data_IF_994939294286
#
_entry.id   IF_994939294286
#
_cell.length_a   1.000
_cell.length_b   1.000
_cell.length_c   1.000
_cell.angle_alpha   90.00
_cell.angle_beta   90.00
_cell.angle_gamma   90.00
#
_symmetry.space_group_name_H-M   'P 1'
#
loop_
_entity.id
_entity.type
_entity.pdbx_description
1 polymer ?
#
# COMPACT_ATOMS: atom_id res chain seq x y z
N UNK A 1 4.49 19.09 -12.03
CA UNK A 1 4.81 19.50 -11.08
C UNK A 1 4.41 21.02 -11.11
N UNK A 2 3.61 21.41 -9.92
CA UNK A 2 2.84 22.60 -9.61
C UNK A 2 3.52 23.61 -9.58
N UNK A 3 3.42 24.93 -10.41
CA UNK A 3 4.69 25.70 -10.34
C UNK A 3 4.55 26.62 -8.39
N UNK A 4 3.89 26.68 -7.65
CA UNK A 4 3.61 26.78 -6.62
C UNK A 4 4.08 25.44 -5.57
N UNK A 5 3.94 24.57 -5.96
CA UNK A 5 5.10 23.53 -5.28
C UNK A 5 6.59 24.11 -4.90
N UNK A 6 6.79 23.53 -6.57
CA UNK A 6 8.41 24.42 -6.78
C UNK A 6 9.30 25.73 -6.13
N UNK A 7 8.10 26.63 -6.07
CA UNK A 7 8.53 27.72 -5.37
C UNK A 7 8.34 27.51 -3.50
N UNK A 8 7.30 27.05 -3.54
CA UNK A 8 7.43 26.88 -1.82
C UNK A 8 8.76 25.63 -1.34
N UNK A 9 8.91 24.57 -2.10
CA UNK A 9 10.25 23.99 -2.27
C UNK A 9 11.62 24.57 -2.17
N UNK A 10 11.63 25.86 -2.63
CA UNK A 10 13.22 27.03 -3.05
C UNK A 10 13.05 27.99 -1.67
N UNK A 11 11.85 28.22 -1.49
CA UNK A 11 11.70 29.20 -0.04
C UNK A 11 11.86 28.57 1.35
N UNK A 12 11.44 26.57 1.15
CA UNK A 12 11.84 26.11 2.24
C UNK A 12 10.90 26.02 3.35
N UNK A 13 9.46 26.44 2.82
CA UNK A 13 8.01 25.97 3.40
C UNK A 13 7.82 24.82 2.89
N UNK A 14 8.44 24.07 2.23
CA UNK A 14 8.30 22.50 2.06
C UNK A 14 9.56 21.94 1.66
N UNK A 15 9.26 20.33 2.51
CA UNK A 15 10.38 19.79 2.37
C UNK A 15 10.19 18.82 1.43
N UNK A 16 11.40 18.41 0.23
CA UNK A 16 11.06 17.18 -1.06
C UNK A 16 11.35 15.84 0.04
N UNK A 17 10.11 14.84 -0.03
CA UNK A 17 10.27 13.66 0.11
C UNK A 17 11.42 12.66 -0.21
N UNK A 18 11.97 13.08 -1.17
CA UNK A 18 13.11 11.67 -1.43
C UNK A 18 14.60 12.59 -0.54
N UNK A 19 14.66 13.87 0.04
CA UNK A 19 15.54 14.27 0.68
C UNK A 19 15.22 13.96 2.11
N UNK A 20 13.99 14.22 2.19
CA UNK A 20 13.69 13.93 3.78
C UNK A 20 13.81 12.35 4.17
N UNK A 21 13.37 11.91 3.16
CA UNK A 21 13.78 10.00 3.26
C UNK A 21 15.18 9.56 3.55
N UNK A 22 16.14 10.30 2.58
CA UNK A 22 17.65 9.99 2.32
C UNK A 22 17.99 10.56 3.23
N UNK A 23 17.96 11.38 4.66
CA UNK A 23 18.45 12.30 5.62
C UNK A 23 18.12 11.03 7.45
N UNK A 24 16.77 10.13 6.83
CA UNK A 24 16.63 8.73 7.95
C UNK A 24 18.11 7.96 8.02
N UNK A 25 17.85 7.42 8.73
CA UNK A 25 18.71 6.21 9.44
C UNK A 25 18.40 4.79 8.49
N UNK A 26 19.42 4.39 7.54
CA UNK A 26 19.47 3.22 7.05
C UNK A 26 18.04 1.77 7.54
N UNK A 27 17.97 1.64 9.09
CA UNK A 27 17.21 0.97 9.96
C UNK A 27 15.80 1.63 9.62
N UNK A 28 15.51 3.14 9.68
CA UNK A 28 14.26 3.84 9.73
C UNK A 28 13.91 3.41 8.16
N UNK A 29 14.37 3.92 7.27
CA UNK A 29 14.68 3.74 5.84
C UNK A 29 14.03 2.45 5.36
N UNK A 30 14.52 1.10 5.87
CA UNK A 30 14.16 0.10 6.15
C UNK A 30 13.13 -0.55 6.46
N UNK A 31 12.50 0.50 7.63
CA UNK A 31 10.92 0.09 8.25
C UNK A 31 10.01 1.02 7.50
N UNK A 32 10.54 1.82 7.20
CA UNK A 32 9.34 2.48 6.06
C UNK A 32 9.09 1.48 4.51
N UNK A 33 10.44 1.30 3.83
CA UNK A 33 10.45 0.88 2.78
C UNK A 33 9.22 -0.79 3.73
N UNK A 34 9.83 -1.71 4.56
CA UNK A 34 9.15 -2.62 4.67
C UNK A 34 7.52 -2.30 5.26
N UNK A 35 6.46 -0.98 5.04
CA UNK A 35 5.56 -1.17 5.20
C UNK A 35 4.90 0.10 3.71
N UNK A 36 5.83 0.51 3.29
CA UNK A 36 5.43 0.65 1.68
C UNK A 36 5.46 -0.47 1.05
N UNK A 37 6.05 -1.74 0.75
CA UNK A 37 5.94 -3.05 0.32
C UNK A 37 4.56 -3.34 1.24
N UNK A 38 4.09 -3.78 1.71
CA UNK A 38 2.65 -4.14 2.60
C UNK A 38 1.54 -3.30 2.02
N UNK A 39 2.02 -2.13 1.90
CA UNK A 39 0.62 -1.53 1.39
C UNK A 39 -0.04 -1.23 -0.13
N UNK A 40 1.42 -1.70 -0.78
CA UNK A 40 1.35 -1.60 -2.03
C UNK A 40 0.48 -3.28 -2.60
N UNK A 41 0.34 -4.30 -1.88
CA UNK A 41 0.13 -5.34 -2.05
C UNK A 41 -1.37 -5.22 -1.48
N UNK A 42 -1.66 -4.62 -0.58
CA UNK A 42 -3.06 -4.37 -0.23
C UNK A 42 -4.05 -3.42 -1.07
N UNK A 43 -3.04 -2.09 -1.61
CA UNK A 43 -3.53 -1.37 -2.64
C UNK A 43 -4.05 -2.59 -4.03
N UNK A 44 -2.68 -3.38 -4.64
CA UNK A 44 -2.75 -3.94 -5.45
C UNK A 44 -4.27 -4.97 -5.71
N UNK A 45 -4.23 -5.51 -4.40
CA UNK A 45 -5.35 -6.99 -4.46
C UNK A 45 -7.11 -5.79 -4.03
N UNK A 46 -6.78 -4.70 -3.47
CA UNK A 46 -8.02 -4.10 -3.56
C UNK A 46 -8.26 -3.83 -5.23
N UNK A 47 -7.46 -3.30 -5.59
CA UNK A 47 -7.46 -2.98 -7.27
C UNK A 47 -8.27 -3.79 -7.95
N UNK A 48 -7.43 -5.34 -8.00
CA UNK A 48 -8.12 -6.28 -8.72
C UNK A 48 -9.55 -6.75 -8.54
N UNK A 49 -9.46 -6.14 -7.43
CA UNK A 49 -11.04 -6.97 -6.72
C UNK A 49 -11.83 -5.90 -7.51
N UNK A 50 -11.88 -4.53 -7.25
CA UNK A 50 -12.45 -3.33 -8.51
C UNK A 50 -12.21 -3.63 -9.77
N UNK A 51 -11.54 -3.99 -10.32
CA UNK A 51 -11.30 -4.73 -12.13
C UNK A 51 -12.44 -5.91 -11.84
N UNK A 52 -12.66 -6.78 -11.02
CA UNK A 52 -13.24 -7.40 -11.44
C UNK A 52 -14.62 -7.95 -11.31
N UNK A 53 -14.88 -6.55 -10.42
CA UNK A 53 -16.34 -5.84 -9.92
C UNK A 53 -17.16 -6.89 -8.76
N UNK A 54 -16.20 -7.71 -8.11
CA UNK A 54 -16.38 -8.53 -7.05
C UNK A 54 -16.86 -8.00 -5.86
N UNK A 55 -17.59 -7.95 -4.73
CA UNK A 55 -17.35 -7.66 -3.64
C UNK A 55 -16.49 -8.85 -2.72
N UNK A 56 -15.98 -7.74 -1.28
CA UNK A 56 -15.29 -8.58 -0.27
C UNK A 56 -15.53 -9.90 -0.30
N UNK A 57 -16.79 -10.21 -0.08
CA UNK A 57 -17.05 -11.62 -0.05
C UNK A 57 -17.06 -12.80 -0.97
N UNK A 58 -17.29 -12.16 -1.74
CA UNK A 58 -16.97 -13.28 -3.05
C UNK A 58 -15.47 -13.02 -3.48
N UNK A 59 -14.71 -12.43 -3.14
CA UNK A 59 -13.00 -12.20 -3.35
C UNK A 59 -12.99 -13.52 -2.53
N UNK A 60 -13.04 -13.31 -1.00
CA UNK A 60 -13.16 -14.27 0.00
C UNK A 60 -13.33 -15.70 -0.38
N UNK A 61 -14.63 -15.69 -0.91
CA UNK A 61 -14.87 -17.31 -1.55
C UNK A 61 -14.01 -17.46 -2.29
N UNK A 62 -13.27 -16.80 -3.58
CA UNK A 62 -12.26 -17.57 -4.60
C UNK A 62 -11.65 -18.00 -3.67
N UNK A 63 -10.74 -16.83 -2.65
CA UNK A 63 -9.77 -17.17 -2.27
C UNK A 63 -9.81 -18.32 -1.07
N UNK A 64 -11.14 -19.56 -0.59
CA UNK A 64 -11.26 -20.05 0.44
C UNK A 64 -10.63 -18.90 1.76
N UNK A 65 -11.37 -18.32 2.08
CA UNK A 65 -10.66 -17.24 3.43
C UNK A 65 -12.00 -16.71 4.08
N UNK A 66 -11.97 -16.18 5.23
CA UNK A 66 -12.99 -15.50 6.00
C UNK A 66 -12.96 -13.84 5.22
N UNK A 67 -14.26 -13.21 5.31
CA UNK A 67 -14.55 -11.64 4.90
C UNK A 67 -13.99 -10.68 5.42
N UNK A 68 -13.40 -11.11 6.52
CA UNK A 68 -12.49 -10.18 7.39
C UNK A 68 -11.16 -10.60 7.57
N UNK A 69 -10.37 -11.21 6.77
CA UNK A 69 -9.72 -11.62 6.59
C UNK A 69 -9.20 -10.75 4.90
N UNK A 70 -9.76 -10.25 4.33
CA UNK A 70 -9.63 -9.90 2.73
C UNK A 70 -9.93 -8.30 3.61
N UNK A 71 -11.66 -7.65 4.58
CA UNK A 71 -10.82 -7.15 4.84
C UNK A 71 -9.89 -6.15 5.30
N UNK A 72 -9.05 -7.27 6.50
CA UNK A 72 -8.03 -6.52 6.76
C UNK A 72 -6.43 -6.32 6.09
N UNK A 73 -6.43 -7.97 5.20
CA UNK A 73 -5.89 -7.55 3.87
C UNK A 73 -5.50 -6.36 3.23
N UNK A 74 -6.60 -5.29 2.51
CA UNK A 74 -6.64 -4.65 1.87
C UNK A 74 -7.18 -3.04 2.93
N UNK A 75 -6.86 -3.20 3.96
CA UNK A 75 -6.77 -2.31 4.83
C UNK A 75 -5.79 -1.87 5.17
N UNK A 76 -4.43 -2.95 4.87
CA UNK A 76 -2.90 -3.30 5.15
C UNK A 76 -2.88 -3.52 6.36
N UNK A 77 -3.93 -3.72 7.01
CA UNK A 77 -3.70 -4.51 8.56
C UNK A 77 -2.91 -6.04 8.68
N UNK A 78 -3.39 -6.80 7.68
CA UNK A 78 -2.49 -8.23 7.60
C UNK A 78 -2.39 -8.28 6.45
N UNK A 79 -1.21 -9.12 6.19
CA UNK A 79 -0.81 -9.55 4.69
C UNK A 79 -1.10 -10.81 4.55
N UNK A 80 -1.00 -11.12 3.06
CA UNK A 80 -1.90 -11.98 2.73
C UNK A 80 -0.85 -13.13 2.03
N UNK A 81 -0.85 -14.42 2.10
CA UNK A 81 0.39 -15.40 1.78
C UNK A 81 0.08 -15.43 0.37
N UNK A 82 0.91 -16.17 -0.28
CA UNK A 82 1.40 -16.36 -1.92
C UNK A 82 0.31 -17.35 -2.07
N UNK A 83 0.07 -18.67 -1.09
CA UNK A 83 -0.71 -19.29 -1.61
C UNK A 83 -2.43 -19.17 -1.49
N UNK A 84 -2.48 -17.95 -1.09
CA UNK A 84 -3.89 -17.15 -0.86
C UNK A 84 -4.26 -16.70 -2.36
N UNK A 85 -2.98 -16.19 -2.16
CA UNK A 85 -3.13 -15.29 -3.54
C UNK A 85 -3.46 -16.02 -5.15
N UNK A 86 -2.56 -17.04 -4.98
CA UNK A 86 -2.80 -17.99 -6.32
C UNK A 86 -4.10 -18.65 -6.43
N UNK A 87 -5.52 -18.53 -5.66
CA UNK A 87 -6.29 -18.61 -5.47
C UNK A 87 -7.49 -17.91 -6.20
N UNK A 88 -7.25 -16.77 -6.59
CA UNK A 88 -8.10 -15.62 -7.42
C UNK A 88 -8.29 -16.05 -8.59
#
# INVERSE_FOLDING_TARGET
>A
MNKKIKEALKNGDLIDFDELFKSYSKKHQAEINKRVRYLKMAMALRNLRRQLKISQAKLAKKMQVKREYIARAESGQQNVTLETLYRI
#
